data_IF_873433654744
#
_entry.id   IF_873433654744
#
_cell.length_a   1.000
_cell.length_b   1.000
_cell.length_c   1.000
_cell.angle_alpha   90.00
_cell.angle_beta   90.00
_cell.angle_gamma   90.00
#
_symmetry.space_group_name_H-M   'P 1'
#
loop_
_entity.id
_entity.type
_entity.pdbx_description
1 polymer ?
#
# COMPACT_ATOMS: atom_id res chain seq x y z
N UNK A 1 -2.99 16.64 -41.91
CA UNK A 1 -3.58 17.64 -42.31
C UNK A 1 -2.87 19.01 -41.43
N UNK A 2 -1.98 18.77 -40.36
CA UNK A 2 -1.37 19.66 -39.23
C UNK A 2 0.48 19.87 -39.87
N UNK A 3 0.79 18.95 -40.22
CA UNK A 3 2.35 18.95 -40.55
C UNK A 3 2.48 19.74 -41.78
N UNK A 4 1.84 19.87 -42.56
CA UNK A 4 1.71 21.09 -43.76
C UNK A 4 2.05 22.19 -43.19
N UNK A 5 0.56 22.65 -42.23
CA UNK A 5 0.68 23.78 -41.97
C UNK A 5 1.95 24.13 -40.84
N UNK A 6 2.82 23.49 -39.86
CA UNK A 6 3.99 23.32 -39.29
C UNK A 6 5.00 24.03 -40.18
N UNK A 7 5.55 23.17 -41.43
CA UNK A 7 6.21 23.69 -42.52
C UNK A 7 5.73 25.28 -43.15
N UNK A 8 4.70 25.55 -43.59
CA UNK A 8 4.58 26.23 -44.16
C UNK A 8 4.85 27.98 -43.73
N UNK A 9 4.87 28.29 -42.25
CA UNK A 9 5.01 29.10 -41.74
C UNK A 9 6.72 29.14 -41.58
N UNK A 10 7.48 28.60 -41.91
CA UNK A 10 8.69 28.93 -41.49
C UNK A 10 9.93 29.08 -42.93
N UNK A 11 9.32 29.01 -44.27
CA UNK A 11 10.40 29.24 -45.19
C UNK A 11 9.71 29.69 -46.68
N UNK A 12 10.06 31.37 -47.11
CA UNK A 12 10.07 31.97 -47.98
C UNK A 12 11.59 31.90 -48.39
N UNK A 13 12.71 31.78 -47.69
CA UNK A 13 13.72 32.59 -47.76
C UNK A 13 14.95 32.00 -46.85
N UNK A 14 14.96 30.16 -46.45
CA UNK A 14 15.57 29.81 -45.76
C UNK A 14 16.26 29.00 -47.11
N UNK A 15 17.86 28.63 -46.95
CA UNK A 15 18.47 27.66 -48.23
C UNK A 15 18.38 26.44 -47.84
N UNK A 16 17.80 25.61 -49.28
CA UNK A 16 17.61 24.18 -49.16
C UNK A 16 18.99 23.14 -48.27
N UNK A 17 20.28 24.18 -48.44
CA UNK A 17 20.79 23.72 -47.44
C UNK A 17 21.16 23.31 -45.91
N UNK A 18 20.37 24.18 -45.77
CA UNK A 18 20.28 24.76 -44.34
C UNK A 18 19.10 23.37 -43.61
N UNK A 19 17.78 23.23 -44.64
CA UNK A 19 17.00 22.82 -44.14
C UNK A 19 17.48 21.26 -44.05
N UNK A 20 18.23 20.36 -45.17
CA UNK A 20 18.94 19.23 -45.17
C UNK A 20 20.14 19.22 -43.98
N UNK A 21 20.69 19.99 -43.52
CA UNK A 21 21.33 20.08 -42.47
C UNK A 21 20.89 19.88 -40.73
N UNK A 22 19.67 20.39 -41.01
CA UNK A 22 18.68 20.27 -39.33
C UNK A 22 18.07 18.81 -39.42
N UNK A 23 17.66 18.29 -40.58
CA UNK A 23 17.07 17.14 -40.52
C UNK A 23 18.23 16.22 -40.31
N UNK A 24 19.00 16.34 -41.06
CA UNK A 24 20.17 15.83 -40.96
C UNK A 24 20.75 15.54 -39.23
N UNK A 25 21.04 16.96 -38.61
CA UNK A 25 21.22 16.52 -36.92
C UNK A 25 20.46 15.84 -35.85
N UNK A 26 18.72 16.06 -36.54
CA UNK A 26 18.39 15.69 -35.96
C UNK A 26 17.90 14.25 -35.97
N UNK A 27 18.24 13.42 -37.09
CA UNK A 27 17.84 12.01 -37.23
C UNK A 27 19.45 12.10 -36.31
N UNK A 28 20.71 12.50 -36.14
CA UNK A 28 22.14 11.93 -35.39
C UNK A 28 21.44 11.54 -34.14
N UNK A 29 21.01 13.06 -33.31
CA UNK A 29 20.27 12.95 -32.05
C UNK A 29 19.43 11.47 -31.78
N UNK A 30 18.59 11.33 -32.69
CA UNK A 30 17.59 10.95 -32.70
C UNK A 30 18.25 9.14 -32.09
N UNK A 31 18.94 9.01 -33.30
CA UNK A 31 19.87 7.63 -33.04
C UNK A 31 20.64 7.77 -31.87
N UNK A 32 21.40 8.78 -31.66
CA UNK A 32 22.03 8.59 -30.32
C UNK A 32 21.31 8.37 -29.19
N UNK A 33 19.85 9.16 -29.14
CA UNK A 33 18.91 9.08 -27.86
C UNK A 33 18.66 7.66 -28.04
N UNK A 34 17.94 6.65 -29.19
CA UNK A 34 17.69 5.25 -29.30
C UNK A 34 19.15 4.44 -28.78
N UNK A 35 19.90 4.61 -29.26
CA UNK A 35 21.47 4.33 -28.56
C UNK A 35 21.64 4.08 -26.58
N UNK A 36 21.64 5.66 -26.90
CA UNK A 36 21.62 5.46 -25.17
C UNK A 36 20.53 4.68 -24.31
N UNK A 37 19.07 5.12 -24.87
CA UNK A 37 17.96 4.03 -24.34
C UNK A 37 18.27 2.92 -24.12
N UNK A 38 18.60 2.57 -25.18
CA UNK A 38 18.93 1.32 -25.39
C UNK A 38 19.93 -0.12 -24.46
N UNK A 39 21.33 0.73 -24.12
CA UNK A 39 22.16 0.90 -23.22
C UNK A 39 21.73 0.93 -22.15
N UNK A 40 20.92 1.67 -21.53
CA UNK A 40 20.37 1.91 -20.07
C UNK A 40 19.01 0.39 -19.86
N UNK A 41 18.21 0.26 -21.15
CA UNK A 41 17.86 -0.79 -20.82
C UNK A 41 18.30 -2.35 -20.56
N UNK A 42 19.48 -2.44 -21.29
CA UNK A 42 20.39 -3.23 -21.28
C UNK A 42 20.90 -3.47 -19.85
N UNK A 43 21.12 -2.27 -19.27
CA UNK A 43 22.25 -2.37 -18.14
C UNK A 43 20.95 -3.07 -17.35
N UNK A 44 19.39 -2.52 -17.25
CA UNK A 44 18.51 -2.61 -16.14
C UNK A 44 17.68 -4.10 -16.23
N UNK A 45 18.07 -4.86 -17.43
CA UNK A 45 17.58 -6.11 -17.75
C UNK A 45 18.88 -6.57 -17.22
N UNK A 46 20.30 -6.74 -17.22
CA UNK A 46 20.76 -7.62 -16.80
C UNK A 46 21.46 -6.82 -15.22
N UNK A 47 20.95 -5.86 -14.82
CA UNK A 47 20.72 -5.63 -13.42
C UNK A 47 19.52 -6.53 -13.09
N UNK A 48 19.66 -7.68 -12.25
CA UNK A 48 19.08 -9.01 -11.79
C UNK A 48 18.88 -7.91 -10.39
N UNK A 49 17.75 -7.50 -9.83
CA UNK A 49 17.55 -6.57 -8.97
C UNK A 49 17.40 -7.62 -8.17
N UNK A 50 18.81 -7.69 -6.99
CA UNK A 50 18.66 -8.25 -5.90
C UNK A 50 18.11 -7.12 -4.96
N UNK A 51 16.87 -8.06 -4.73
CA UNK A 51 15.93 -7.51 -4.03
C UNK A 51 16.26 -7.89 -2.74
N UNK A 52 17.35 -7.13 -2.30
CA UNK A 52 18.28 -7.42 -0.86
C UNK A 52 16.77 -7.01 0.49
N UNK A 53 16.23 -8.16 0.57
CA UNK A 53 15.75 -8.08 2.18
C UNK A 53 16.32 -8.21 3.01
N UNK A 54 16.66 -6.92 3.48
CA UNK A 54 17.69 -7.02 4.61
C UNK A 54 16.56 -7.19 6.04
N UNK A 55 16.70 -8.28 6.57
CA UNK A 55 16.17 -8.99 7.85
C UNK A 55 17.05 -8.30 9.05
N UNK A 56 16.53 -7.29 9.48
CA UNK A 56 16.97 -6.29 10.80
C UNK A 56 16.42 -7.19 11.53
N UNK A 57 17.71 -7.39 13.00
CA UNK A 57 17.13 -7.77 13.58
C UNK A 57 16.61 -7.03 14.55
N UNK A 58 15.36 -6.79 14.78
CA UNK A 58 14.70 -5.77 15.49
C UNK A 58 13.99 -6.34 17.40
N UNK A 59 14.50 -5.59 18.42
CA UNK A 59 13.98 -6.20 19.57
C UNK A 59 12.34 -5.66 19.79
N UNK A 60 11.99 -4.89 19.24
CA UNK A 60 10.45 -4.46 19.21
C UNK A 60 9.61 -4.93 17.88
N UNK A 61 8.71 -5.17 18.27
CA UNK A 61 7.69 -5.23 16.87
C UNK A 61 6.65 -4.31 17.23
N UNK A 62 6.21 -3.34 16.67
CA UNK A 62 4.58 -2.62 16.98
C UNK A 62 3.60 -3.87 16.90
N UNK A 63 2.51 -4.01 17.67
CA UNK A 63 1.28 -4.58 17.58
C UNK A 63 0.63 -4.25 16.22
N UNK A 64 0.29 -5.16 15.17
CA UNK A 64 -0.43 -4.68 14.06
C UNK A 64 -1.72 -3.47 14.54
N UNK A 65 -2.03 -2.97 13.69
CA UNK A 65 -3.24 -2.38 13.63
C UNK A 65 -4.43 -3.18 12.70
N UNK A 66 -5.23 -3.50 13.76
CA UNK A 66 -6.42 -4.51 13.03
C UNK A 66 -7.99 -4.00 12.66
N UNK A 67 -8.18 -4.08 11.68
CA UNK A 67 -9.89 -3.46 11.01
C UNK A 67 -10.61 -4.80 10.71
N UNK A 68 -11.41 -4.57 11.69
CA UNK A 68 -12.73 -5.35 11.68
C UNK A 68 -14.12 -5.16 10.74
N UNK A 69 -14.37 -5.60 9.79
CA UNK A 69 -15.21 -4.79 8.59
C UNK A 69 -16.34 -5.86 8.82
N UNK A 70 -17.61 -5.44 8.98
CA UNK A 70 -18.61 -6.48 9.64
C UNK A 70 -20.37 -5.79 9.07
N UNK A 71 -21.11 -6.31 8.06
CA UNK A 71 -21.77 -5.92 8.11
C UNK A 71 -23.31 -5.78 9.27
N UNK A 72 -23.17 -6.43 9.92
CA UNK A 72 -23.46 -5.98 11.52
C UNK A 72 -22.83 -5.68 12.96
N UNK A 73 -23.14 -5.60 13.47
CA UNK A 73 -22.27 -4.71 14.53
C UNK A 73 -22.27 -6.45 15.39
N UNK A 74 -20.76 -6.31 15.58
CA UNK A 74 -20.51 -7.47 15.88
C UNK A 74 -19.80 -6.62 17.67
N UNK A 75 -19.61 -7.78 18.70
CA UNK A 75 -19.14 -7.62 19.85
C UNK A 75 -17.52 -8.22 19.45
N UNK A 76 -16.59 -7.76 20.03
CA UNK A 76 -15.16 -8.19 19.55
C UNK A 76 -14.64 -7.71 21.12
N UNK A 77 -14.04 -9.19 21.76
CA UNK A 77 -13.11 -9.02 22.39
C UNK A 77 -11.87 -9.13 22.45
N UNK A 78 -10.93 -8.94 23.18
CA UNK A 78 -9.32 -8.94 23.00
C UNK A 78 -8.95 -9.04 24.46
N UNK A 79 -7.99 -9.38 24.34
CA UNK A 79 -7.05 -9.92 25.48
C UNK A 79 -5.18 -10.06 24.79
N UNK A 80 -4.61 -9.95 25.55
CA UNK A 80 -3.30 -9.60 25.43
C UNK A 80 -2.51 -10.49 26.56
N UNK A 81 -1.21 -11.69 26.28
CA UNK A 81 -1.03 -11.78 27.57
C UNK A 81 0.71 -11.11 27.55
N UNK A 82 1.45 -10.67 28.67
CA UNK A 82 2.61 -9.86 29.01
C UNK A 82 3.32 -11.03 30.25
N UNK A 83 4.46 -10.92 30.88
CA UNK A 83 4.83 -11.48 31.98
C UNK A 83 4.15 -11.17 33.43
N UNK A 84 3.12 -10.25 33.40
CA UNK A 84 2.45 -10.25 34.59
C UNK A 84 0.97 -11.05 34.33
N UNK A 85 0.61 -11.13 33.06
CA UNK A 85 -0.71 -12.01 32.93
C UNK A 85 -1.64 -11.45 31.90
N UNK A 86 -2.64 -12.42 32.01
CA UNK A 86 -3.27 -11.82 30.66
C UNK A 86 -4.01 -10.42 30.76
N UNK A 87 -4.39 -9.61 30.34
CA UNK A 87 -4.80 -8.20 30.33
C UNK A 87 -5.65 -8.19 29.32
N UNK A 88 -6.96 -7.27 29.56
CA UNK A 88 -8.19 -7.00 28.47
C UNK A 88 -7.65 -5.45 27.51
N UNK A 89 -7.57 -6.28 26.35
CA UNK A 89 -7.65 -5.02 25.58
C UNK A 89 -8.86 -4.31 24.27
N UNK A 90 -10.04 -3.71 25.26
CA UNK A 90 -10.81 -3.35 25.12
C UNK A 90 -10.50 -2.05 25.00
N UNK A 91 -9.83 -1.06 25.76
CA UNK A 91 -9.48 -0.08 25.81
C UNK A 91 -9.04 0.68 24.74
N UNK A 92 -8.07 -0.63 23.58
CA UNK A 92 -7.45 -0.54 22.52
C UNK A 92 -8.55 -0.19 21.22
N UNK A 93 -9.53 -0.65 21.11
CA UNK A 93 -10.96 -1.10 20.38
C UNK A 93 -11.64 0.02 20.35
N UNK A 94 -11.83 0.90 19.18
CA UNK A 94 -12.01 1.64 18.61
C UNK A 94 -13.23 1.80 17.84
N UNK A 95 -14.62 1.53 17.90
CA UNK A 95 -15.40 1.25 17.42
C UNK A 95 -16.22 2.85 16.96
N UNK A 96 -15.50 2.19 15.28
CA UNK A 96 -16.44 3.64 14.53
C UNK A 96 -18.09 3.50 13.93
N UNK A 97 -18.35 4.77 14.68
CA UNK A 97 -19.80 5.06 14.89
C UNK A 97 -20.21 5.56 13.27
N UNK A 98 -20.23 4.90 12.08
CA UNK A 98 -20.51 5.42 11.02
C UNK A 98 -22.48 5.67 11.00
N UNK A 99 -21.94 7.25 11.63
CA UNK A 99 -23.25 8.09 11.35
C UNK A 99 -23.57 8.57 9.57
N UNK A 100 -22.85 8.33 9.12
CA UNK A 100 -22.33 8.65 7.52
C UNK A 100 -22.60 7.80 6.54
N UNK A 101 -23.85 7.34 5.74
CA UNK A 101 -24.52 6.73 4.98
C UNK A 101 -23.48 5.99 4.02
N UNK A 102 -21.92 6.29 3.60
CA UNK A 102 -21.36 6.27 2.41
C UNK A 102 -20.85 4.92 2.70
N UNK A 103 -20.62 4.21 3.95
CA UNK A 103 -20.07 3.04 3.85
C UNK A 103 -20.92 1.77 3.68
N UNK A 104 -21.75 2.05 2.87
CA UNK A 104 -22.61 0.63 2.17
C UNK A 104 -23.50 -0.44 3.65
N UNK A 105 -23.48 0.55 4.85
CA UNK A 105 -23.75 -0.13 5.50
C UNK A 105 -22.79 -0.99 6.40
N UNK A 106 -21.76 -0.88 6.09
CA UNK A 106 -20.15 -1.63 7.21
C UNK A 106 -20.22 -0.76 8.55
N UNK A 107 -20.19 -1.66 9.62
CA UNK A 107 -19.49 -1.65 10.78
C UNK A 107 -17.91 -1.84 10.67
N UNK A 108 -17.20 -1.05 11.45
CA UNK A 108 -15.68 -0.66 11.76
C UNK A 108 -15.69 -0.67 13.21
N UNK A 109 -14.66 -1.72 13.57
CA UNK A 109 -14.08 -1.30 14.79
C UNK A 109 -12.57 -1.89 14.59
N UNK A 110 -11.80 -0.85 15.03
CA UNK A 110 -10.18 -0.53 14.94
C UNK A 110 -9.40 -0.92 16.16
N UNK A 111 -8.39 -2.17 15.85
CA UNK A 111 -7.36 -2.21 16.84
C UNK A 111 -6.59 -1.23 16.81
N UNK A 112 -6.11 -0.45 17.13
CA UNK A 112 -5.20 0.30 17.18
C UNK A 112 -4.33 0.36 18.99
N UNK A 113 -2.91 1.25 18.82
CA UNK A 113 -2.42 0.91 20.07
C UNK A 113 -0.54 1.84 19.77
N UNK A 114 -0.30 2.19 20.32
CA UNK A 114 1.44 2.82 20.08
C UNK A 114 2.00 1.93 21.39
N UNK A 115 1.38 1.64 22.28
CA UNK A 115 1.96 1.31 23.91
C UNK A 115 2.59 -0.42 24.02
N UNK A 116 1.62 -0.99 23.04
CA UNK A 116 1.85 -2.58 22.97
C UNK A 116 2.81 -2.42 21.94
N UNK A 117 3.82 -3.59 22.17
CA UNK A 117 5.01 -4.45 21.31
C UNK A 117 5.19 -5.65 21.87
N UNK A 118 5.38 -6.37 20.99
CA UNK A 118 6.36 -7.36 20.62
C UNK A 118 7.47 -7.39 21.16
N UNK A 119 8.13 -8.12 22.20
CA UNK A 119 9.76 -8.23 21.85
C UNK A 119 11.15 -9.16 21.81
N UNK A 120 11.62 -9.56 21.47
CA UNK A 120 12.72 -10.59 21.27
C UNK A 120 13.33 -10.82 22.87
N UNK A 121 13.40 -9.69 23.58
CA UNK A 121 13.96 -9.59 25.16
C UNK A 121 12.47 -10.33 26.26
N UNK A 122 12.80 -11.40 26.77
CA UNK A 122 11.95 -11.72 27.65
C UNK A 122 11.36 -11.36 28.10
N UNK A 123 9.77 -11.24 29.04
CA UNK A 123 9.79 -10.22 29.44
C UNK A 123 9.37 -8.41 29.76
N UNK A 124 9.90 -8.19 28.12
CA UNK A 124 9.73 -6.41 27.81
C UNK A 124 8.77 -6.72 26.93
N UNK A 125 7.97 -7.28 26.93
CA UNK A 125 6.52 -7.22 25.57
C UNK A 125 6.00 -8.22 25.66
N UNK A 126 4.73 -7.75 24.77
CA UNK A 126 3.56 -9.04 25.23
C UNK A 126 4.06 -10.43 24.06
N UNK A 127 3.44 -11.22 24.49
CA UNK A 127 3.76 -12.63 24.36
C UNK A 127 2.97 -13.06 23.14
N UNK A 128 1.23 -12.95 23.35
CA UNK A 128 0.41 -13.20 22.22
C UNK A 128 -1.13 -11.84 22.48
N UNK A 129 -1.49 -11.65 21.55
CA UNK A 129 -2.46 -11.28 21.29
C UNK A 129 -3.62 -11.70 20.67
N UNK A 130 -5.22 -12.21 21.03
CA UNK A 130 -5.94 -12.52 20.65
C UNK A 130 -7.23 -11.68 20.83
N UNK A 131 -7.77 -11.81 19.56
CA UNK A 131 -9.05 -11.47 19.18
C UNK A 131 -10.29 -12.62 19.24
N UNK A 132 -11.71 -12.11 19.57
CA UNK A 132 -12.45 -12.42 19.72
C UNK A 132 -13.07 -12.64 19.38
N UNK A 133 -13.88 -12.71 18.23
CA UNK A 133 -15.49 -12.41 17.23
C UNK A 133 -16.81 -12.94 17.99
N UNK A 134 -17.36 -12.26 18.51
CA UNK A 134 -18.90 -12.73 18.50
C UNK A 134 -19.36 -12.37 17.62
N UNK A 135 -20.45 -13.84 17.12
CA UNK A 135 -21.56 -13.67 16.06
C UNK A 135 -22.87 -13.71 16.93
N UNK A 136 -23.50 -13.30 17.58
CA UNK A 136 -24.53 -13.81 18.33
C UNK A 136 -25.73 -13.71 17.79
N UNK A 137 -26.13 -13.92 16.38
CA UNK A 137 -27.04 -13.78 15.25
C UNK A 137 -26.59 -14.65 14.62
N UNK A 138 -28.03 -15.59 14.25
CA UNK A 138 -28.32 -16.89 13.65
C UNK A 138 -28.80 -16.16 12.27
N UNK A 139 -29.55 -15.05 12.18
CA UNK A 139 -29.85 -14.48 11.28
C UNK A 139 -28.94 -13.98 9.94
N UNK A 140 -27.34 -14.18 10.15
CA UNK A 140 -26.51 -13.96 9.23
C UNK A 140 -26.90 -14.70 8.07
N UNK A 141 -27.85 -13.95 6.99
CA UNK A 141 -27.63 -14.47 5.62
C UNK A 141 -27.44 -14.20 4.53
N UNK A 142 -25.85 -15.09 4.18
CA UNK A 142 -24.95 -15.33 3.67
C UNK A 142 -25.36 -14.89 1.93
N UNK A 143 -26.57 -15.41 1.47
CA UNK A 143 -26.87 -15.41 0.02
C UNK A 143 -27.21 -13.71 -0.13
N UNK A 144 -27.78 -12.43 0.70
CA UNK A 144 -27.83 -11.51 -0.10
C UNK A 144 -26.77 -10.51 -0.04
N UNK A 145 -25.65 -10.73 0.47
CA UNK A 145 -24.24 -9.88 0.77
C UNK A 145 -23.47 -10.59 -0.54
N UNK A 146 -23.13 -9.85 -1.56
CA UNK A 146 -22.09 -9.95 -2.68
C UNK A 146 -20.56 -10.31 -1.51
N UNK A 147 -20.16 -9.50 -0.39
CA UNK A 147 -19.29 -9.28 0.24
C UNK A 147 -19.70 -10.12 1.88
N UNK A 148 -18.29 -10.57 2.20
CA UNK A 148 -18.02 -11.49 3.18
C UNK A 148 -17.60 -10.74 4.45
N UNK A 149 -18.04 -10.48 5.88
CA UNK A 149 -16.84 -10.28 6.53
C UNK A 149 -15.43 -10.44 6.57
N UNK A 150 -14.53 -9.40 6.51
CA UNK A 150 -12.71 -9.53 6.84
C UNK A 150 -12.15 -8.77 8.02
N UNK A 151 -11.00 -8.95 8.37
CA UNK A 151 -10.32 -8.73 8.80
C UNK A 151 -8.89 -8.24 7.84
N UNK A 152 -8.85 -6.89 8.48
CA UNK A 152 -7.29 -6.60 7.67
C UNK A 152 -6.21 -6.26 8.60
N UNK A 153 -5.27 -6.83 8.71
CA UNK A 153 -3.85 -6.70 9.31
C UNK A 153 -3.14 -5.91 8.63
N UNK A 154 -2.58 -4.70 9.19
CA UNK A 154 -1.91 -3.81 9.46
C UNK A 154 -0.51 -3.24 9.58
N UNK A 155 0.40 -4.06 9.47
CA UNK A 155 1.87 -3.40 10.37
C UNK A 155 2.42 -2.53 9.45
N UNK A 156 2.40 -1.31 10.24
CA UNK A 156 3.67 0.04 9.91
C UNK A 156 4.50 0.05 10.69
N UNK A 157 5.40 0.13 9.80
CA UNK A 157 6.89 0.08 10.36
C UNK A 157 7.34 1.26 11.16
N UNK A 158 7.29 1.61 12.60
CA UNK A 158 7.72 2.90 12.91
C UNK A 158 9.41 3.48 12.63
N UNK A 159 9.55 3.56 11.23
CA UNK A 159 10.44 4.12 11.16
C UNK A 159 11.32 5.04 12.19
#
# INVERSE_FOLDING_TARGET
>A
MIFENLFQKYRKTEPTSLFILKNFVLTLLLIALFGYTWLIIWGIYNDNPVIQNSLAEETFIPVPVVLFSTKQQTNIGCHFVDASGPHDCKQYLIIANNTNNDDNGYHHTYFMTEDLSFSAIPNNGINSLEFKIYLNDISFNLSDSLVRPFVTFSMSDKG
#
